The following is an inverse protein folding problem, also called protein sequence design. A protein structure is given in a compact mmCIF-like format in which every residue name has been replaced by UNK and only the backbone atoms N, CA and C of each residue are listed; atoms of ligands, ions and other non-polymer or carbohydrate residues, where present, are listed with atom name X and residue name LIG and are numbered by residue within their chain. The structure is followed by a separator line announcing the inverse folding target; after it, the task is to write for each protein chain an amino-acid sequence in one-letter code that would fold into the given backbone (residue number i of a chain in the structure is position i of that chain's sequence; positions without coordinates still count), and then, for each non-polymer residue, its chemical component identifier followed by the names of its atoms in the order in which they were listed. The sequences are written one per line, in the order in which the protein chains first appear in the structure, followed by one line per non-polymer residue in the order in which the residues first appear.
data_IF_283314681698
#
_entry.id   IF_283314681698
#
_cell.length_a   1.000
_cell.length_b   1.000
_cell.length_c   1.000
_cell.angle_alpha   90.00
_cell.angle_beta   90.00
_cell.angle_gamma   90.00
#
_symmetry.space_group_name_H-M   'P 1'
#
loop_
_entity.id
_entity.type
_entity.pdbx_description
1 polymer ?
#
# COMPACT_ATOMS: atom_id res chain seq x y z
N UNK A 1 28.49 6.54 39.42
CA UNK A 1 30.13 5.68 39.85
C UNK A 1 29.83 4.70 38.77
N UNK A 2 31.23 4.57 38.51
CA UNK A 2 31.80 3.37 37.37
C UNK A 2 32.11 4.56 36.10
N UNK A 3 33.24 5.15 36.43
CA UNK A 3 34.18 5.42 35.24
C UNK A 3 35.41 3.82 34.61
N UNK A 4 35.07 4.14 33.30
CA UNK A 4 36.55 4.15 32.73
C UNK A 4 37.32 2.57 32.80
N UNK A 5 37.47 2.05 31.48
CA UNK A 5 38.55 0.77 31.32
C UNK A 5 38.69 0.76 30.09
N UNK A 6 39.05 1.55 29.20
CA UNK A 6 39.94 0.63 27.69
C UNK A 6 40.72 0.96 27.77
N UNK A 7 42.17 0.72 28.01
CA UNK A 7 43.35 1.09 27.52
C UNK A 7 44.27 0.11 27.42
N UNK A 8 44.64 -0.55 26.18
CA UNK A 8 46.14 -1.05 25.51
C UNK A 8 45.98 -1.99 24.14
N UNK A 9 46.65 -1.43 23.45
CA UNK A 9 47.64 -2.22 22.58
C UNK A 9 47.99 -1.08 21.60
N UNK A 10 48.42 -0.17 21.53
CA UNK A 10 50.42 -0.51 21.59
C UNK A 10 50.43 -0.67 19.58
N UNK A 11 51.42 -0.73 18.86
CA UNK A 11 52.73 0.46 18.58
C UNK A 11 52.92 0.37 17.38
N UNK A 12 52.78 1.59 16.47
CA UNK A 12 53.62 1.69 15.16
C UNK A 12 54.18 2.88 15.15
N UNK A 13 55.63 3.33 14.22
CA UNK A 13 56.66 4.36 14.36
C UNK A 13 56.00 5.41 13.88
N UNK A 14 56.58 6.78 13.28
CA UNK A 14 56.20 7.77 13.03
C UNK A 14 57.13 7.81 11.73
N UNK A 15 56.75 8.81 10.15
CA UNK A 15 57.97 9.07 9.43
C UNK A 15 57.29 9.40 8.11
N UNK A 16 56.62 10.85 7.79
CA UNK A 16 56.73 11.10 5.99
C UNK A 16 56.01 10.91 5.47
N UNK A 17 54.98 11.38 4.52
CA UNK A 17 55.19 12.33 3.80
C UNK A 17 54.21 13.31 3.40
N UNK A 18 54.16 14.82 3.28
CA UNK A 18 52.91 15.81 2.74
C UNK A 18 52.26 14.79 1.02
N UNK A 19 50.89 15.15 1.41
CA UNK A 19 49.71 15.20 0.02
C UNK A 19 48.65 15.53 0.55
N UNK A 20 48.46 16.83 0.14
CA UNK A 20 47.44 17.53 0.57
C UNK A 20 45.87 16.74 -0.14
N UNK A 21 45.08 16.86 0.20
CA UNK A 21 43.73 16.32 0.32
C UNK A 21 42.86 17.25 0.95
N UNK A 22 42.35 18.13 -0.02
CA UNK A 22 40.99 18.85 0.35
C UNK A 22 40.17 18.39 1.13
N UNK A 23 39.48 19.07 1.96
CA UNK A 23 38.27 18.60 2.60
C UNK A 23 37.37 18.68 1.60
N UNK A 24 36.48 17.64 1.32
CA UNK A 24 35.14 17.52 0.67
C UNK A 24 34.04 17.67 1.52
N UNK A 25 33.12 18.49 1.96
CA UNK A 25 31.77 18.57 2.30
C UNK A 25 30.56 17.59 1.80
N UNK A 26 29.70 17.11 2.33
CA UNK A 26 29.23 15.97 1.88
C UNK A 26 28.12 16.82 0.87
N UNK A 27 28.01 17.75 0.28
CA UNK A 27 27.11 17.99 -0.48
C UNK A 27 27.20 18.11 -1.93
N UNK A 28 29.06 17.78 -2.58
CA UNK A 28 29.11 18.18 -3.79
C UNK A 28 29.33 16.88 -4.74
N UNK A 29 29.21 15.42 -4.00
CA UNK A 29 29.25 14.40 -4.55
C UNK A 29 27.52 14.42 -5.27
N UNK A 30 26.48 14.13 -4.64
CA UNK A 30 25.22 14.31 -5.48
C UNK A 30 24.90 15.50 -6.88
N UNK A 31 25.69 16.26 -6.83
CA UNK A 31 25.77 17.14 -8.17
C UNK A 31 26.06 16.63 -9.50
N UNK A 32 27.38 15.78 -9.03
CA UNK A 32 28.16 14.67 -10.29
C UNK A 32 27.75 13.65 -10.10
N UNK A 33 26.97 12.53 -9.64
CA UNK A 33 26.15 11.39 -9.65
C UNK A 33 24.96 11.95 -10.52
N UNK A 34 24.16 12.73 -10.12
CA UNK A 34 23.00 13.28 -11.23
C UNK A 34 23.21 13.95 -12.33
N UNK A 35 24.60 14.72 -12.39
CA UNK A 35 25.22 15.01 -14.20
C UNK A 35 25.33 13.60 -15.01
N UNK A 36 25.65 12.54 -14.62
CA UNK A 36 26.14 11.47 -14.91
C UNK A 36 25.35 10.78 -15.37
N UNK A 37 24.21 10.46 -14.58
CA UNK A 37 22.86 9.97 -14.22
C UNK A 37 21.86 10.35 -15.76
N UNK A 38 21.86 12.11 -15.23
CA UNK A 38 21.19 12.67 -17.09
C UNK A 38 22.10 12.42 -18.38
N UNK A 39 23.14 12.24 -18.23
CA UNK A 39 24.40 12.82 -19.63
C UNK A 39 23.73 11.08 -19.94
N UNK A 40 23.71 10.32 -19.11
CA UNK A 40 23.47 8.36 -20.07
C UNK A 40 22.02 8.14 -20.28
N UNK A 41 21.40 8.81 -20.23
CA UNK A 41 19.68 8.55 -20.12
C UNK A 41 18.84 9.30 -21.07
N UNK A 42 19.38 10.37 -21.78
CA UNK A 42 18.61 11.32 -22.44
C UNK A 42 19.12 11.96 -23.48
N UNK A 43 20.14 11.72 -23.88
CA UNK A 43 20.46 11.96 -25.12
C UNK A 43 20.23 13.43 -25.83
N UNK A 44 21.08 13.90 -24.97
CA UNK A 44 20.68 15.55 -25.82
C UNK A 44 22.04 16.23 -25.63
N UNK A 45 22.79 16.34 -26.57
CA UNK A 45 23.81 17.22 -27.47
C UNK A 45 23.47 18.39 -27.75
N UNK A 46 24.57 19.28 -27.17
CA UNK A 46 24.43 20.65 -27.39
C UNK A 46 25.52 21.36 -26.47
N UNK A 47 26.89 20.76 -27.16
CA UNK A 47 27.69 22.29 -27.74
C UNK A 47 27.93 23.36 -26.94
N UNK A 48 29.02 23.98 -26.54
CA UNK A 48 29.58 25.06 -26.31
C UNK A 48 29.43 26.50 -25.92
N UNK A 49 29.91 26.87 -24.98
CA UNK A 49 30.90 28.45 -24.99
C UNK A 49 30.50 29.48 -23.67
N UNK A 50 31.85 29.44 -23.38
CA UNK A 50 32.18 31.09 -22.81
C UNK A 50 31.57 31.80 -21.26
N UNK A 51 32.96 31.13 -20.53
CA UNK A 51 33.06 31.90 -19.19
C UNK A 51 33.27 33.21 -19.71
N UNK A 52 32.31 34.55 -19.05
CA UNK A 52 33.05 35.93 -18.92
C UNK A 52 32.69 36.13 -17.00
N UNK A 53 33.26 36.86 -16.30
CA UNK A 53 33.40 37.04 -15.15
C UNK A 53 32.52 38.50 -15.08
N UNK A 54 32.51 38.53 -13.43
CA UNK A 54 31.91 39.95 -13.22
C UNK A 54 30.77 40.90 -13.04
N UNK A 55 30.01 40.85 -12.10
CA UNK A 55 29.39 41.91 -11.12
C UNK A 55 28.58 41.97 -10.60
N UNK A 56 28.98 41.58 -9.33
CA UNK A 56 27.91 42.16 -8.30
C UNK A 56 27.35 43.86 -8.08
N UNK A 57 25.63 43.89 -8.44
CA UNK A 57 25.70 45.48 -7.90
C UNK A 57 24.13 45.13 -6.85
N UNK A 58 23.72 45.64 -5.88
CA UNK A 58 23.07 45.32 -4.69
C UNK A 58 21.33 45.88 -4.42
N UNK A 59 20.63 45.27 -3.48
CA UNK A 59 19.66 44.79 -3.18
C UNK A 59 18.67 46.24 -2.99
N UNK A 60 17.76 46.10 -3.54
CA UNK A 60 16.91 47.36 -3.72
C UNK A 60 15.86 47.12 -2.39
N UNK A 61 16.05 48.47 -1.64
CA UNK A 61 14.93 48.48 -0.66
C UNK A 61 13.55 48.47 -0.66
N UNK A 62 12.66 47.76 -0.25
CA UNK A 62 11.25 47.94 -0.54
C UNK A 62 10.64 49.71 0.45
N UNK A 63 9.82 50.03 -0.11
CA UNK A 63 8.88 51.16 0.73
C UNK A 63 7.72 50.73 1.61
N UNK A 64 7.57 51.35 2.45
CA UNK A 64 6.76 51.20 3.28
C UNK A 64 5.57 51.11 3.41
N UNK A 65 4.78 50.34 3.82
CA UNK A 65 3.24 50.20 3.74
C UNK A 65 2.10 51.17 4.73
N UNK A 66 1.40 52.00 3.61
CA UNK A 66 0.45 53.03 3.69
C UNK A 66 -0.68 52.68 4.61
N UNK A 67 -1.23 52.61 6.00
CA UNK A 67 -2.29 52.58 6.71
C UNK A 67 -3.51 53.23 6.62
N UNK A 68 -3.50 54.18 5.74
CA UNK A 68 -4.78 55.00 5.41
C UNK A 68 -5.89 54.47 4.63
N UNK A 69 -5.86 53.08 4.40
CA UNK A 69 -6.80 52.71 3.42
C UNK A 69 -7.94 51.38 3.89
N UNK A 70 -8.03 51.30 5.81
CA UNK A 70 -8.94 50.34 6.10
C UNK A 70 -10.14 51.01 6.33
N UNK A 71 -10.35 52.00 6.86
CA UNK A 71 -11.65 52.88 6.96
C UNK A 71 -12.67 53.61 6.44
N UNK A 72 -12.61 52.89 5.01
CA UNK A 72 -13.57 52.84 3.81
C UNK A 72 -14.75 51.92 3.71
N UNK A 73 -14.82 51.08 4.55
CA UNK A 73 -15.53 49.77 4.41
C UNK A 73 -16.48 49.19 5.40
N UNK A 74 -16.39 50.33 6.66
CA UNK A 74 -17.10 49.83 7.52
C UNK A 74 -18.70 51.14 7.51
N UNK A 75 -18.94 51.87 6.69
CA UNK A 75 -20.07 52.42 6.50
C UNK A 75 -21.01 52.54 5.53
N UNK A 76 -21.18 51.19 5.37
CA UNK A 76 -22.30 50.43 4.39
C UNK A 76 -23.29 49.56 4.85
N UNK A 77 -23.58 49.27 6.16
CA UNK A 77 -24.80 48.33 6.94
C UNK A 77 -25.18 49.20 8.14
N UNK A 78 -26.56 49.82 8.01
CA UNK A 78 -27.00 50.54 9.10
C UNK A 78 -27.70 51.70 8.58
N UNK A 79 -29.12 51.82 9.07
CA UNK A 79 -29.79 52.71 8.76
C UNK A 79 -30.84 52.83 7.67
N UNK A 80 -31.92 52.10 7.85
CA UNK A 80 -33.36 52.86 8.00
C UNK A 80 -34.29 51.55 8.19
N UNK A 81 -35.47 51.35 9.43
CA UNK A 81 -36.22 52.43 10.03
C UNK A 81 -37.51 52.37 9.16
N UNK A 82 -38.61 52.02 9.73
CA UNK A 82 -40.07 51.58 10.36
C UNK A 82 -41.57 52.37 10.28
N UNK A 83 -42.20 51.61 11.12
CA UNK A 83 -43.46 52.00 10.84
C UNK A 83 -44.41 50.60 11.11
N UNK A 84 -44.86 50.45 11.90
CA UNK A 84 -46.41 50.85 12.44
C UNK A 84 -47.40 50.22 11.45
N UNK A 85 -48.24 49.75 11.74
CA UNK A 85 -49.28 49.88 12.59
C UNK A 85 -50.54 48.81 12.17
N UNK A 86 -50.93 48.91 13.44
CA UNK A 86 -52.19 48.31 13.58
C UNK A 86 -53.56 47.45 12.18
N UNK A 87 -54.41 46.54 12.82
CA UNK A 87 -55.42 46.52 12.74
C UNK A 87 -56.41 44.88 12.87
N UNK A 88 -57.21 44.78 14.05
CA UNK A 88 -57.97 43.64 14.78
C UNK A 88 -59.33 43.32 13.55
N UNK A 89 -59.14 41.81 13.30
CA UNK A 89 -60.16 41.11 12.80
C UNK A 89 -61.01 40.27 13.56
N UNK A 90 -61.64 40.06 14.40
CA UNK A 90 -62.30 38.71 14.85
C UNK A 90 -63.75 38.14 14.05
N UNK A 91 -63.73 37.20 14.07
CA UNK A 91 -64.75 36.06 14.26
C UNK A 91 -65.00 34.53 13.57
N UNK A 92 -64.73 33.90 14.23
CA UNK A 92 -66.51 32.81 14.77
C UNK A 92 -66.58 31.96 13.68
N UNK A 93 -66.35 30.74 13.74
CA UNK A 93 -67.03 29.82 14.69
C UNK A 93 -68.46 29.56 13.88
N UNK A 94 -68.77 28.12 13.41
CA UNK A 94 -69.95 27.76 12.97
C UNK A 94 -69.72 26.23 12.73
N UNK A 95 -69.95 25.47 13.96
CA UNK A 95 -71.10 24.37 13.94
C UNK A 95 -72.19 24.03 13.43
N UNK A 96 -72.47 23.12 12.43
CA UNK A 96 -73.90 22.24 12.62
C UNK A 96 -73.96 20.92 12.10
N UNK A 97 -74.33 19.77 13.24
CA UNK A 97 -74.62 18.18 12.61
C UNK A 97 -75.65 17.68 11.50
N UNK A 98 -76.13 16.83 11.53
CA UNK A 98 -76.19 15.79 10.63
C UNK A 98 -77.89 15.20 10.40
N UNK A 99 -78.11 14.47 9.43
CA UNK A 99 -79.45 13.09 9.78
C UNK A 99 -79.45 13.10 7.98
N UNK A 100 -79.18 11.48 7.87
CA UNK A 100 -80.33 10.53 8.03
C UNK A 100 -81.27 10.26 6.83
N UNK A 101 -81.13 8.94 6.18
CA UNK A 101 -82.30 8.35 5.95
C UNK A 101 -81.70 6.69 5.23
N UNK A 102 -82.42 5.97 5.77
CA UNK A 102 -82.07 4.18 4.44
C UNK A 102 -83.22 4.17 3.77
N UNK A 103 -82.58 3.75 2.80
CA UNK A 103 -82.86 2.18 2.54
C UNK A 103 -83.05 1.45 0.97
N UNK A 104 -83.27 0.03 1.56
CA UNK A 104 -83.63 -0.91 0.28
C UNK A 104 -82.16 -1.16 -0.67
N UNK A 105 -81.88 -2.85 -0.39
CA UNK A 105 -81.88 -3.88 -1.68
C UNK A 105 -80.66 -4.62 -1.66
N UNK A 106 -81.12 -5.96 -1.36
CA UNK A 106 -80.70 -7.27 -1.84
C UNK A 106 -79.83 -7.07 -3.28
N UNK A 107 -78.67 -6.76 -3.62
CA UNK A 107 -78.45 -8.27 -4.20
C UNK A 107 -77.14 -7.54 -5.24
N UNK A 108 -75.80 -8.74 -5.35
CA UNK A 108 -74.79 -8.98 -5.65
C UNK A 108 -73.68 -8.77 -4.60
N UNK A 109 -73.51 -10.16 -3.62
CA UNK A 109 -72.42 -10.44 -3.64
C UNK A 109 -71.62 -11.59 -4.34
N UNK A 110 -70.68 -10.85 -5.08
CA UNK A 110 -69.41 -10.72 -5.75
C UNK A 110 -68.13 -10.31 -6.40
N UNK A 111 -68.43 -8.97 -5.73
CA UNK A 111 -67.30 -7.99 -6.07
C UNK A 111 -66.19 -7.82 -4.57
N UNK A 112 -66.60 -8.41 -3.37
CA UNK A 112 -65.74 -8.43 -2.63
C UNK A 112 -64.40 -8.53 -2.48
N UNK A 113 -64.21 -9.72 -2.94
CA UNK A 113 -63.23 -10.77 -3.09
C UNK A 113 -61.77 -10.21 -3.98
N UNK A 114 -62.69 -9.79 -4.88
CA UNK A 114 -61.91 -9.44 -6.30
C UNK A 114 -61.25 -7.74 -5.55
N UNK A 115 -62.02 -7.27 -4.80
CA UNK A 115 -61.45 -5.73 -4.50
C UNK A 115 -60.44 -5.80 -3.79
N UNK A 116 -60.58 -7.17 -2.45
CA UNK A 116 -59.90 -7.61 -1.22
C UNK A 116 -58.47 -7.89 -2.03
N UNK A 117 -58.13 -8.62 -3.06
CA UNK A 117 -56.93 -8.86 -3.71
C UNK A 117 -56.69 -8.15 -4.44
N UNK A 118 -57.10 -7.35 -4.98
CA UNK A 118 -56.36 -6.24 -5.56
C UNK A 118 -55.56 -4.99 -4.76
N UNK A 119 -56.45 -4.79 -3.32
CA UNK A 119 -56.11 -4.49 -2.42
C UNK A 119 -54.82 -5.15 -1.98
N UNK A 120 -54.66 -6.44 -1.59
CA UNK A 120 -53.49 -7.21 -0.90
C UNK A 120 -52.66 -7.30 -1.70
N UNK A 121 -53.16 -6.66 -3.01
CA UNK A 121 -51.32 -7.08 -4.25
C UNK A 121 -50.70 -5.15 -4.57
N UNK A 122 -51.86 -4.69 -3.97
CA UNK A 122 -51.38 -3.37 -4.53
C UNK A 122 -50.55 -2.50 -3.08
N UNK A 123 -50.82 -2.87 -2.37
CA UNK A 123 -49.66 -2.30 -0.66
C UNK A 123 -48.81 -2.97 -0.08
N UNK A 124 -48.23 -3.92 -0.82
CA UNK A 124 -46.93 -4.72 -0.50
C UNK A 124 -45.84 -4.03 -0.98
N UNK A 125 -45.91 -3.60 -1.79
CA UNK A 125 -45.04 -2.60 -3.18
C UNK A 125 -44.23 -1.49 -2.91
N UNK A 126 -44.60 -0.48 -1.58
CA UNK A 126 -44.38 0.94 -1.78
C UNK A 126 -43.67 1.48 -0.18
N UNK A 127 -43.21 0.26 1.28
CA UNK A 127 -42.61 0.65 1.82
C UNK A 127 -41.30 -0.02 2.31
N UNK A 128 -41.30 -1.09 0.75
CA UNK A 128 -39.03 -1.59 1.89
C UNK A 128 -38.88 -0.79 0.32
N UNK A 129 -39.18 0.14 -0.69
CA UNK A 129 -38.53 0.52 -1.75
C UNK A 129 -37.71 2.11 -0.77
N UNK A 130 -38.21 2.54 0.40
CA UNK A 130 -37.27 4.06 0.75
C UNK A 130 -36.30 3.93 1.75
N UNK A 131 -35.38 2.78 1.93
CA UNK A 131 -33.90 2.69 2.60
C UNK A 131 -33.69 2.41 1.80
N UNK A 132 -33.37 1.62 0.69
CA UNK A 132 -32.19 1.32 -0.90
C UNK A 132 -32.35 2.83 -1.77
N UNK A 133 -32.65 3.92 -1.60
CA UNK A 133 -32.61 4.65 -2.87
C UNK A 133 -31.92 6.05 -2.24
N UNK A 134 -30.72 5.52 -1.56
CA UNK A 134 -29.44 6.69 -1.30
C UNK A 134 -28.22 6.72 -2.10
N UNK A 135 -28.50 5.22 -2.85
CA UNK A 135 -27.00 4.67 -3.58
C UNK A 135 -27.57 5.65 -5.32
N UNK A 136 -28.14 6.84 -5.09
CA UNK A 136 -27.81 7.64 -6.63
C UNK A 136 -26.85 6.52 -7.60
N UNK A 137 -27.12 6.39 -8.01
CA UNK A 137 -26.47 5.77 -9.69
C UNK A 137 -25.41 6.52 -9.81
N UNK A 138 -23.92 6.64 -9.32
CA UNK A 138 -22.63 7.39 -9.73
C UNK A 138 -22.59 7.00 -11.09
N UNK A 139 -23.07 7.98 -11.78
CA UNK A 139 -23.13 7.99 -13.68
C UNK A 139 -21.31 7.76 -13.45
N UNK A 140 -20.97 6.45 -13.81
CA UNK A 140 -19.28 6.12 -13.52
C UNK A 140 -19.18 6.56 -15.79
N UNK A 141 -18.51 7.92 -15.48
CA UNK A 141 -18.06 7.99 -16.50
C UNK A 141 -16.99 7.52 -17.91
N UNK A 142 -16.96 7.17 -18.52
CA UNK A 142 -16.11 6.45 -19.50
C UNK A 142 -14.60 6.47 -19.07
N UNK A 143 -13.69 6.49 -19.24
CA UNK A 143 -12.23 7.15 -18.61
C UNK A 143 -11.68 7.95 -19.49
N UNK A 144 -12.05 7.50 -20.85
CA UNK A 144 -11.14 7.68 -22.08
C UNK A 144 -11.33 9.58 -22.24
N UNK A 145 -12.94 10.15 -21.89
CA UNK A 145 -12.90 11.75 -22.33
C UNK A 145 -12.18 12.35 -21.34
N UNK A 146 -12.09 11.93 -20.18
CA UNK A 146 -11.66 12.72 -19.34
C UNK A 146 -10.01 12.33 -18.57
N UNK A 147 -9.47 11.56 -19.31
CA UNK A 147 -8.08 11.14 -19.09
C UNK A 147 -6.93 11.99 -20.20
N UNK A 148 -7.65 12.48 -21.74
CA UNK A 148 -7.63 12.88 -22.70
C UNK A 148 -7.31 14.61 -22.52
N UNK A 149 -7.28 15.03 -21.49
CA UNK A 149 -7.51 16.37 -21.71
C UNK A 149 -6.13 16.45 -20.33
N UNK A 150 -5.37 17.78 -20.99
CA UNK A 150 -4.04 18.03 -20.39
C UNK A 150 -4.17 18.82 -19.26
N UNK A 151 -5.59 19.21 -18.64
CA UNK A 151 -5.44 19.63 -17.50
C UNK A 151 -6.15 18.30 -15.91
N UNK A 152 -6.19 17.37 -16.77
CA UNK A 152 -6.09 16.41 -15.85
C UNK A 152 -5.19 15.82 -15.72
N UNK A 153 -3.74 15.79 -16.33
CA UNK A 153 -2.57 15.57 -15.84
C UNK A 153 -1.97 16.51 -15.08
N UNK A 154 -2.25 17.82 -15.23
CA UNK A 154 -1.91 18.89 -14.59
C UNK A 154 -1.68 18.65 -13.00
N UNK A 155 -3.43 18.81 -13.21
CA UNK A 155 -3.65 17.86 -11.56
C UNK A 155 -2.85 17.01 -11.02
N UNK A 156 -3.40 15.52 -11.89
CA UNK A 156 -2.51 14.68 -11.55
C UNK A 156 -1.21 14.71 -11.06
N UNK A 157 -0.10 15.75 -12.01
CA UNK A 157 1.17 15.57 -11.42
C UNK A 157 1.28 16.84 -10.27
N UNK A 158 0.39 17.40 -10.05
CA UNK A 158 0.37 18.49 -9.20
C UNK A 158 -0.14 17.96 -7.70
N UNK A 159 -0.41 16.53 -7.49
CA UNK A 159 -1.25 15.76 -5.90
C UNK A 159 -0.08 14.95 -5.98
N UNK A 160 0.60 14.26 -7.45
CA UNK A 160 2.09 13.35 -7.20
C UNK A 160 2.88 14.15 -5.96
N UNK A 161 2.75 15.58 -7.21
CA UNK A 161 4.34 16.02 -6.98
C UNK A 161 4.38 16.74 -5.16
N UNK A 162 2.94 17.42 -5.19
CA UNK A 162 2.69 17.51 -3.49
C UNK A 162 2.98 16.46 -2.44
N UNK A 163 2.61 15.39 -2.89
CA UNK A 163 2.42 13.96 -2.10
C UNK A 163 4.26 13.76 -1.78
N UNK A 164 4.54 13.29 -2.63
CA UNK A 164 6.27 13.08 -2.73
C UNK A 164 6.92 14.14 -2.03
N UNK A 165 6.67 15.65 -2.29
CA UNK A 165 7.50 16.46 -1.36
C UNK A 165 6.67 16.12 0.10
N UNK A 166 5.12 16.35 0.81
CA UNK A 166 4.90 16.32 1.93
C UNK A 166 5.50 15.13 2.79
N UNK A 167 6.41 13.59 1.63
CA UNK A 167 6.76 12.41 2.17
C UNK A 167 8.61 12.72 1.86
N UNK A 168 8.65 13.85 1.59
CA UNK A 168 10.41 13.82 1.40
C UNK A 168 11.07 13.07 2.37
N UNK A 169 10.99 13.62 3.80
CA UNK A 169 11.88 12.51 4.87
C UNK A 169 11.40 11.40 5.15
N UNK A 170 9.93 10.67 4.95
CA UNK A 170 9.95 9.48 4.74
C UNK A 170 10.52 8.70 3.84
N UNK A 171 10.39 9.36 2.36
CA UNK A 171 11.08 8.27 1.41
C UNK A 171 12.21 8.35 1.44
N UNK A 172 13.44 10.12 2.17
CA UNK A 172 14.64 9.85 2.35
C UNK A 172 14.84 8.10 3.43
N UNK A 173 14.37 7.96 4.44
CA UNK A 173 14.13 7.31 5.32
C UNK A 173 14.16 5.71 4.83
N UNK A 174 12.77 5.35 3.98
CA UNK A 174 12.62 3.86 3.08
C UNK A 174 13.94 3.45 2.38
N UNK A 175 14.69 4.72 1.61
CA UNK A 175 15.83 4.87 0.67
C UNK A 175 16.46 4.11 1.46
N UNK A 176 17.08 4.93 2.84
CA UNK A 176 18.29 4.35 3.64
C UNK A 176 18.16 2.81 3.98
N UNK A 177 16.37 2.60 4.28
CA UNK A 177 16.28 1.04 4.84
C UNK A 177 16.54 0.20 3.97
N UNK A 178 16.01 0.21 2.93
CA UNK A 178 16.16 -0.67 1.56
C UNK A 178 17.63 -0.59 0.89
N UNK A 179 18.52 0.56 1.03
CA UNK A 179 19.97 0.31 0.66
C UNK A 179 20.79 -0.35 1.80
N UNK A 180 20.36 0.20 3.43
CA UNK A 180 21.31 -0.51 4.39
C UNK A 180 20.55 -1.49 4.91
N UNK A 181 19.63 -1.88 4.60
CA UNK A 181 19.16 -2.98 5.41
C UNK A 181 18.71 -4.12 4.17
N UNK A 182 19.96 -5.07 4.14
CA UNK A 182 19.61 -6.31 3.01
C UNK A 182 18.05 -7.16 3.08
N UNK A 183 17.61 -6.80 4.48
CA UNK A 183 16.23 -7.60 4.67
C UNK A 183 15.49 -7.17 3.72
N UNK A 184 15.19 -5.54 3.86
CA UNK A 184 14.30 -5.03 3.10
C UNK A 184 14.29 -4.37 1.81
N UNK A 185 15.62 -4.95 1.18
CA UNK A 185 16.11 -4.52 -0.17
C UNK A 185 14.97 -4.71 -1.19
N UNK A 186 13.87 -5.17 -1.01
CA UNK A 186 13.02 -5.92 -1.85
C UNK A 186 11.61 -4.96 -2.06
N UNK A 187 12.10 -3.73 -1.48
CA UNK A 187 11.31 -2.41 -1.47
C UNK A 187 11.50 -1.61 -3.00
N UNK A 188 12.33 -1.43 -3.01
CA UNK A 188 12.95 -0.71 -4.65
C UNK A 188 11.78 -1.85 -5.56
N UNK A 189 11.80 -3.27 -5.81
CA UNK A 189 10.52 -4.24 -6.53
C UNK A 189 8.82 -3.63 -6.06
N UNK A 190 8.79 -3.11 -4.59
CA UNK A 190 7.53 -3.34 -4.25
C UNK A 190 6.68 -2.22 -5.71
N UNK A 191 7.61 -0.60 -5.57
CA UNK A 191 6.88 0.02 -6.10
C UNK A 191 6.63 -0.57 -7.40
N UNK A 192 6.99 -0.47 -8.76
CA UNK A 192 7.55 -0.77 -9.92
C UNK A 192 5.79 -2.40 -10.02
N UNK A 193 5.99 -3.11 -8.90
CA UNK A 193 5.08 -4.27 -8.71
C UNK A 193 3.73 -3.53 -8.36
N UNK A 194 3.35 -2.86 -7.68
CA UNK A 194 2.06 -2.11 -8.00
C UNK A 194 1.59 -1.43 -8.39
N UNK A 195 2.06 -0.34 -9.34
CA UNK A 195 1.77 0.11 -10.70
C UNK A 195 1.58 -1.30 -11.64
N UNK A 196 2.22 -2.17 -11.63
CA UNK A 196 2.02 -3.21 -12.76
C UNK A 196 0.54 -4.08 -12.32
N UNK A 197 0.59 -4.40 -10.97
CA UNK A 197 -0.29 -4.69 -10.73
C UNK A 197 -2.24 -3.95 -11.25
N UNK A 198 -1.92 -2.39 -11.26
CA UNK A 198 -2.35 -1.50 -11.40
C UNK A 198 -3.41 -1.72 -13.50
N UNK A 199 -1.81 -1.86 -13.73
CA UNK A 199 -1.94 -2.01 -15.09
C UNK A 199 -2.18 -3.28 -16.04
N UNK A 200 -2.52 -4.45 -14.76
CA UNK A 200 -2.38 -5.81 -15.29
C UNK A 200 -3.82 -5.60 -15.19
N UNK A 201 -4.61 -4.98 -14.56
CA UNK A 201 -6.22 -4.80 -14.14
C UNK A 201 -6.94 -3.73 -15.43
N UNK A 202 -5.99 -2.89 -15.68
CA UNK A 202 -6.85 -1.87 -16.31
C UNK A 202 -8.06 -1.97 -17.38
N UNK A 203 -8.18 -3.04 -17.89
CA UNK A 203 -9.13 -3.56 -18.50
C UNK A 203 -10.34 -3.54 -17.71
N UNK A 204 -10.56 -4.14 -16.57
CA UNK A 204 -11.39 -4.07 -15.58
C UNK A 204 -11.55 -2.63 -14.82
N UNK A 205 -11.16 -1.53 -14.72
CA UNK A 205 -11.25 -0.64 -14.35
C UNK A 205 -12.85 0.26 -14.52
N UNK A 206 -13.60 0.13 -13.49
CA UNK A 206 -14.54 0.88 -13.55
C UNK A 206 -15.07 2.38 -14.06
N UNK A 207 -14.38 2.66 -14.47
CA UNK A 207 -14.48 4.29 -14.54
C UNK A 207 -14.29 5.18 -13.85
N UNK A 208 -14.46 6.62 -13.37
CA UNK A 208 -14.12 7.74 -12.84
C UNK A 208 -15.49 8.36 -12.54
N UNK A 209 -15.30 8.57 -11.08
CA UNK A 209 -17.00 9.55 -10.79
C UNK A 209 -16.62 11.00 -11.02
N UNK A 210 -17.89 11.68 -11.97
CA UNK A 210 -17.55 12.78 -11.94
C UNK A 210 -17.55 13.95 -10.71
N UNK A 211 -18.22 13.45 -9.47
CA UNK A 211 -17.89 14.24 -8.31
C UNK A 211 -17.18 13.20 -7.24
N UNK A 212 -16.37 13.88 -6.28
CA UNK A 212 -15.51 13.60 -5.44
C UNK A 212 -16.18 13.41 -4.75
N UNK A 213 -15.93 11.91 -3.61
CA UNK A 213 -16.53 11.64 -2.83
C UNK A 213 -15.61 11.83 -1.22
N UNK A 214 -16.55 12.47 -0.49
CA UNK A 214 -16.03 13.04 0.88
C UNK A 214 -15.39 11.83 1.74
N UNK A 215 -16.15 10.63 1.75
CA UNK A 215 -15.82 9.80 2.34
C UNK A 215 -14.48 8.97 2.62
N UNK A 216 -13.82 9.11 1.35
CA UNK A 216 -12.46 9.38 1.13
C UNK A 216 -11.27 10.32 2.20
N UNK A 217 -12.01 10.84 2.43
CA UNK A 217 -11.03 12.16 3.36
C UNK A 217 -10.77 11.03 4.92
N UNK A 218 -11.50 10.41 5.38
CA UNK A 218 -11.59 9.31 6.48
C UNK A 218 -10.40 9.18 6.34
N UNK A 219 -10.01 8.13 5.41
CA UNK A 219 -8.60 7.42 5.06
C UNK A 219 -7.66 8.45 5.19
N UNK A 220 -7.94 9.62 4.14
CA UNK A 220 -6.93 10.67 4.52
C UNK A 220 -6.32 11.21 5.99
N UNK A 221 -7.62 11.46 6.64
CA UNK A 221 -7.54 11.77 7.96
C UNK A 221 -6.90 10.72 8.97
N UNK A 222 -7.20 9.64 8.61
CA UNK A 222 -6.21 7.93 9.24
C UNK A 222 -4.90 8.09 8.84
N UNK A 223 -4.24 8.46 7.69
CA UNK A 223 -3.11 8.72 7.47
C UNK A 223 -2.09 10.01 8.05
N UNK A 224 -2.83 10.98 8.12
CA UNK A 224 -2.62 12.07 8.27
C UNK A 224 -2.40 11.94 9.77
N UNK A 225 -3.53 11.21 10.71
CA UNK A 225 -3.39 11.41 12.30
C UNK A 225 -2.08 9.90 12.26
N UNK A 226 -2.23 8.94 11.87
CA UNK A 226 -0.87 8.29 11.81
C UNK A 226 0.60 8.27 11.68
N UNK A 227 0.70 9.72 10.92
CA UNK A 227 2.00 10.44 10.45
C UNK A 227 2.09 11.31 11.84
N UNK A 228 1.18 11.59 11.90
CA UNK A 228 1.31 12.77 13.44
C UNK A 228 1.70 11.65 14.77
N UNK A 229 0.59 10.92 14.70
CA UNK A 229 1.45 10.52 16.42
C UNK A 229 2.87 9.39 15.96
N UNK A 230 2.97 8.77 14.52
CA UNK A 230 4.47 8.58 14.41
C UNK A 230 5.52 9.63 14.77
N UNK A 231 5.50 10.78 13.92
CA UNK A 231 6.37 12.12 14.18
C UNK A 231 6.32 11.86 15.87
N UNK A 232 5.23 12.08 16.30
CA UNK A 232 5.38 12.75 17.82
C UNK A 232 6.17 11.71 18.56
N UNK A 233 5.85 10.54 18.36
CA UNK A 233 5.93 9.50 18.99
C UNK A 233 7.37 8.79 18.62
N UNK A 234 8.33 9.63 17.33
CA UNK A 234 9.39 8.79 16.75
C UNK A 234 9.64 8.02 16.12
N UNK A 235 8.19 7.35 15.46
CA UNK A 235 7.92 6.10 15.33
C UNK A 235 8.06 6.24 13.42
N UNK A 236 9.16 6.33 12.83
CA UNK A 236 9.54 6.06 11.28
C UNK A 236 8.50 5.39 10.81
N UNK A 237 8.56 4.04 11.24
CA UNK A 237 7.61 2.87 10.53
C UNK A 237 6.02 3.29 10.53
N UNK A 238 5.81 4.04 11.75
CA UNK A 238 4.42 4.49 11.92
C UNK A 238 4.33 5.50 10.69
N UNK A 239 5.08 6.24 10.29
CA UNK A 239 4.81 7.55 9.13
C UNK A 239 4.93 6.88 8.04
N UNK A 240 6.01 5.62 7.76
CA UNK A 240 6.08 5.09 6.26
C UNK A 240 4.51 4.29 5.88
N UNK A 241 4.29 3.49 7.45
CA UNK A 241 2.69 2.97 7.03
C UNK A 241 1.34 3.94 6.33
N UNK A 242 1.27 4.91 7.24
CA UNK A 242 0.90 6.17 6.69
C UNK A 242 0.17 6.79 5.34
N UNK A 243 1.59 6.01 4.33
CA UNK A 243 0.83 6.51 2.78
C UNK A 243 0.04 5.61 2.34
N UNK A 244 -0.02 4.55 2.99
CA UNK A 244 -0.99 3.21 2.54
C UNK A 244 -2.56 3.68 2.71
N UNK A 245 -2.93 4.17 4.24
CA UNK A 245 -4.16 4.86 3.94
C UNK A 245 -4.09 6.18 3.34
N UNK A 246 -2.94 7.31 3.18
CA UNK A 246 -3.13 7.87 2.41
C UNK A 246 -3.24 7.76 0.83
N UNK A 247 -2.78 7.04 0.56
CA UNK A 247 -2.67 6.57 -1.35
C UNK A 247 -4.34 5.98 -1.27
N UNK A 248 -5.00 4.98 -0.56
CA UNK A 248 -6.00 4.69 -0.45
C UNK A 248 -7.37 6.06 -0.60
N UNK A 249 -7.22 6.86 0.13
CA UNK A 249 -7.95 8.34 0.64
C UNK A 249 -8.02 9.32 -0.64
N UNK A 250 -6.62 9.08 -1.28
CA UNK A 250 -6.93 9.98 -2.25
C UNK A 250 -7.19 8.98 -3.56
N UNK A 251 -6.82 7.78 -3.97
CA UNK A 251 -7.64 7.11 -5.04
C UNK A 251 -9.64 7.10 -4.38
N UNK A 252 -10.21 6.62 -3.52
CA UNK A 252 -11.45 7.32 -2.81
C UNK A 252 -11.65 8.17 -3.10
N UNK A 253 -11.44 9.60 -2.60
CA UNK A 253 -11.52 10.88 -2.76
C UNK A 253 -11.70 11.41 -4.14
N UNK A 254 -10.91 10.93 -5.14
CA UNK A 254 -10.89 11.13 -6.56
C UNK A 254 -11.53 10.79 -7.38
N UNK A 255 -11.50 8.89 -7.47
CA UNK A 255 -12.13 8.23 -8.23
C UNK A 255 -13.48 7.42 -7.85
N UNK A 256 -13.65 7.31 -6.42
CA UNK A 256 -14.55 6.63 -5.94
C UNK A 256 -14.40 5.34 -5.55
N UNK A 257 -15.20 4.79 -4.47
CA UNK A 257 -15.62 3.52 -4.22
C UNK A 257 -15.15 2.19 -5.05
N UNK A 258 -15.87 2.33 -6.21
CA UNK A 258 -15.35 1.15 -6.77
C UNK A 258 -14.20 0.84 -7.62
N UNK A 259 -13.46 2.66 -7.70
CA UNK A 259 -11.89 2.86 -8.56
C UNK A 259 -11.45 1.94 -7.46
N UNK A 260 -11.27 2.23 -5.89
CA UNK A 260 -10.40 2.23 -4.67
C UNK A 260 -10.49 0.59 -4.72
N UNK A 261 -11.21 -0.19 -4.43
CA UNK A 261 -11.88 -1.59 -4.88
C UNK A 261 -11.01 -2.47 -6.06
N UNK A 262 -11.38 -1.70 -7.23
CA UNK A 262 -10.11 -1.97 -8.16
C UNK A 262 -8.37 -1.97 -7.55
N UNK A 263 -8.24 -0.88 -7.20
CA UNK A 263 -6.82 -0.40 -7.14
C UNK A 263 -6.46 -1.43 -5.96
N UNK A 264 -7.60 -1.81 -4.71
CA UNK A 264 -7.26 -2.21 -3.88
C UNK A 264 -5.82 -3.27 -3.58
N UNK A 265 -5.72 -4.13 -4.18
CA UNK A 265 -4.53 -5.14 -4.50
C UNK A 265 -3.36 -4.35 -4.67
N UNK A 266 -3.40 -3.50 -5.38
CA UNK A 266 -1.84 -2.98 -5.45
C UNK A 266 -1.86 -1.83 -4.30
N UNK A 267 -3.08 -1.04 -3.61
CA UNK A 267 -2.73 -0.32 -2.55
C UNK A 267 -2.07 -1.49 -1.26
N UNK A 268 -2.73 -2.70 -1.23
CA UNK A 268 -2.53 -3.31 -0.38
C UNK A 268 -1.15 -3.69 -0.11
N UNK A 269 -0.81 -4.03 -1.76
CA UNK A 269 0.93 -4.62 -1.82
C UNK A 269 1.94 -3.32 -1.29
N UNK A 270 1.63 -1.87 -0.96
CA UNK A 270 1.99 -1.26 -0.41
C UNK A 270 2.28 -1.30 0.71
N UNK A 271 1.84 -2.20 1.49
CA UNK A 271 2.30 -2.53 3.23
C UNK A 271 3.44 -3.13 3.27
N UNK A 272 3.94 -4.00 2.25
CA UNK A 272 5.33 -4.46 2.24
C UNK A 272 6.25 -3.97 1.48
N UNK A 273 6.07 -2.09 1.46
CA UNK A 273 7.10 -1.23 1.07
C UNK A 273 7.82 -0.63 2.32
N UNK A 274 6.95 -0.95 3.07
CA UNK A 274 7.40 -0.28 4.73
C UNK A 274 8.41 -1.48 5.76
N UNK A 275 9.60 -1.29 5.94
CA UNK A 275 9.94 -2.18 7.37
C UNK A 275 9.01 -2.80 8.27
N UNK A 276 8.77 -3.60 8.54
CA UNK A 276 8.44 -3.99 10.39
C UNK A 276 9.05 -2.76 11.36
N UNK A 277 8.25 -3.10 12.29
CA UNK A 277 8.92 -1.94 13.69
C UNK A 277 9.45 -3.44 14.14
N UNK A 278 10.48 -2.64 14.91
CA UNK A 278 11.82 -3.63 15.37
C UNK A 278 11.20 -4.59 16.29
N UNK A 279 10.61 -4.42 17.10
CA UNK A 279 10.12 -5.17 18.18
C UNK A 279 9.10 -6.37 17.45
N UNK A 280 8.60 -6.24 16.25
CA UNK A 280 8.06 -7.37 15.53
C UNK A 280 9.29 -8.16 14.78
N UNK A 281 9.69 -7.61 14.14
CA UNK A 281 10.88 -8.00 13.44
C UNK A 281 12.06 -8.98 14.09
N UNK A 282 12.29 -8.11 15.41
CA UNK A 282 12.76 -8.96 16.29
C UNK A 282 12.07 -10.17 16.95
N UNK A 283 11.33 -10.22 17.21
CA UNK A 283 10.38 -11.13 17.55
C UNK A 283 10.25 -12.53 16.35
N UNK A 284 9.65 -11.79 14.91
CA UNK A 284 9.36 -12.96 13.89
C UNK A 284 11.11 -13.62 13.85
N UNK A 285 11.69 -12.78 13.69
CA UNK A 285 13.39 -13.50 13.56
C UNK A 285 14.10 -14.23 14.35
N UNK A 286 13.41 -14.39 15.74
CA UNK A 286 13.86 -15.26 17.03
C UNK A 286 12.94 -16.51 16.60
N UNK A 287 12.00 -16.31 16.19
CA UNK A 287 11.03 -17.59 15.83
C UNK A 287 11.20 -18.57 14.90
N UNK A 288 11.59 -17.56 13.70
CA UNK A 288 11.61 -17.72 12.40
C UNK A 288 13.13 -18.58 12.62
N UNK A 289 14.47 -18.09 12.95
CA UNK A 289 15.33 -19.05 13.65
C UNK A 289 15.58 -20.14 14.12
N UNK A 290 14.83 -19.83 15.33
CA UNK A 290 14.52 -21.32 16.21
C UNK A 290 13.94 -22.86 15.45
N UNK A 291 12.92 -22.15 14.40
CA UNK A 291 12.02 -23.16 13.51
C UNK A 291 13.43 -24.05 12.80
N UNK A 292 14.07 -23.03 12.01
CA UNK A 292 15.16 -23.15 11.18
C UNK A 292 16.01 -23.79 11.60
N UNK A 293 16.84 -23.50 13.16
CA UNK A 293 17.51 -24.55 13.93
C UNK A 293 17.01 -26.23 14.13
N UNK A 294 16.15 -26.17 14.50
CA UNK A 294 15.09 -27.56 14.52
C UNK A 294 15.14 -28.22 13.54
N UNK A 295 14.83 -27.62 12.20
CA UNK A 295 14.47 -28.36 10.85
C UNK A 295 15.85 -28.65 10.59
N UNK A 296 16.76 -27.90 10.37
CA UNK A 296 17.88 -28.21 9.83
C UNK A 296 18.75 -28.75 10.86
N UNK A 297 18.72 -29.10 11.80
CA UNK A 297 19.60 -29.98 12.92
C UNK A 297 18.80 -31.11 12.48
N UNK A 298 17.41 -31.76 12.20
CA UNK A 298 16.75 -32.59 12.08
C UNK A 298 17.57 -33.06 10.25
N UNK A 299 17.25 -32.08 9.37
CA UNK A 299 17.98 -32.45 8.10
C UNK A 299 19.46 -32.88 8.27
N UNK A 300 20.08 -32.38 9.13
CA UNK A 300 21.75 -32.59 8.76
C UNK A 300 21.81 -34.08 9.65
N UNK A 301 20.60 -34.76 10.45
CA UNK A 301 21.20 -36.05 11.17
C UNK A 301 20.37 -36.76 9.96
N UNK A 302 19.69 -36.42 9.47
CA UNK A 302 19.62 -37.65 7.97
C UNK A 302 20.28 -37.34 7.29
N UNK A 303 21.16 -36.00 7.27
CA UNK A 303 22.52 -37.01 6.00
C UNK A 303 23.95 -37.65 7.26
N UNK A 304 23.57 -37.75 7.69
CA UNK A 304 24.73 -38.85 8.69
C UNK A 304 25.45 -38.18 9.18
N UNK A 305 25.44 -36.58 9.65
CA UNK A 305 25.64 -35.01 10.61
C UNK A 305 25.23 -35.62 11.97
N UNK A 306 26.42 -35.86 12.99
CA UNK A 306 25.64 -35.87 14.31
C UNK A 306 25.85 -34.43 14.55
N UNK A 307 24.71 -33.92 14.45
CA UNK A 307 24.24 -32.40 14.97
C UNK A 307 23.34 -32.50 16.34
N UNK A 308 23.50 -31.53 16.85
CA UNK A 308 22.87 -31.28 18.35
C UNK A 308 22.53 -29.56 18.07
N UNK A 309 21.11 -29.16 18.86
CA UNK A 309 20.60 -27.77 18.80
C UNK A 309 20.62 -27.59 19.81
N UNK A 310 21.45 -26.48 20.05
CA UNK A 310 21.33 -25.65 21.65
C UNK A 310 21.15 -24.10 20.98
N UNK A 311 19.64 -23.67 21.74
CA UNK A 311 19.06 -22.25 21.16
C UNK A 311 19.03 -22.18 19.87
N UNK A 312 20.14 -21.29 19.62
CA UNK A 312 20.40 -20.81 17.55
C UNK A 312 21.70 -21.38 16.62
N UNK A 313 22.04 -22.48 17.89
CA UNK A 313 23.49 -22.66 17.63
C UNK A 313 23.71 -24.26 17.33
N UNK A 314 23.98 -24.95 16.26
CA UNK A 314 23.83 -26.40 15.88
C UNK A 314 25.29 -26.61 15.94
N UNK A 315 25.04 -27.54 16.98
CA UNK A 315 26.62 -28.04 17.05
C UNK A 315 26.74 -29.64 16.15
N UNK A 316 28.14 -29.56 15.02
CA UNK A 316 28.32 -30.62 14.28
C UNK A 316 29.46 -30.93 15.11
N UNK A 317 29.26 -32.27 14.85
CA UNK A 317 31.00 -32.56 15.99
C UNK A 317 31.51 -31.34 16.61
N UNK A 318 32.61 -31.17 16.29
CA UNK A 318 33.50 -30.25 17.42
C UNK A 318 33.43 -28.85 16.49
N UNK A 319 32.51 -28.47 15.69
CA UNK A 319 32.37 -26.91 14.79
C UNK A 319 30.76 -26.69 15.27
N UNK A 320 30.94 -25.59 15.71
CA UNK A 320 29.52 -24.65 16.00
C UNK A 320 29.37 -23.83 14.70
N UNK A 321 28.49 -24.25 14.17
CA UNK A 321 27.23 -23.48 13.56
C UNK A 321 26.38 -22.49 14.16
N UNK A 322 26.69 -21.33 14.17
CA UNK A 322 25.69 -19.97 14.65
C UNK A 322 24.88 -19.64 13.68
N UNK A 323 23.58 -19.91 13.70
CA UNK A 323 22.63 -18.87 12.96
C UNK A 323 22.47 -17.34 13.29
N UNK A 324 23.43 -16.32 12.90
CA UNK A 324 23.28 -15.36 13.00
C UNK A 324 21.95 -14.64 12.94
N UNK A 325 21.95 -13.40 12.54
CA UNK A 325 20.42 -12.80 12.24
C UNK A 325 20.20 -12.75 10.73
N UNK A 326 21.60 -12.57 10.01
CA UNK A 326 21.76 -12.88 8.79
C UNK A 326 20.86 -13.87 8.08
N UNK A 327 20.81 -15.50 8.59
CA UNK A 327 20.10 -16.78 8.84
C UNK A 327 18.91 -16.64 8.78
N UNK A 328 18.20 -15.91 9.74
CA UNK A 328 16.43 -15.81 10.29
C UNK A 328 15.75 -16.24 8.79
N UNK A 329 15.92 -15.70 7.85
CA UNK A 329 15.39 -16.60 6.66
C UNK A 329 14.11 -15.28 6.62
N UNK A 330 14.27 -13.84 7.74
CA UNK A 330 13.43 -12.99 7.24
C UNK A 330 13.15 -12.25 5.77
N UNK A 331 14.40 -12.19 4.53
CA UNK A 331 14.37 -11.97 3.78
C UNK A 331 13.57 -12.48 2.88
N UNK A 332 13.88 -14.04 2.84
CA UNK A 332 13.29 -14.92 1.85
C UNK A 332 11.81 -15.07 2.13
N UNK A 333 11.56 -14.97 3.82
CA UNK A 333 9.99 -14.99 4.07
C UNK A 333 9.00 -13.78 3.60
N UNK A 334 9.80 -12.26 3.45
CA UNK A 334 8.36 -11.23 2.75
C UNK A 334 8.66 -11.40 1.54
N UNK A 335 10.02 -11.79 1.29
CA UNK A 335 9.76 -11.98 -0.77
C UNK A 335 8.71 -12.94 -0.80
N UNK A 336 8.92 -13.92 -0.21
CA UNK A 336 7.64 -15.48 -0.48
C UNK A 336 6.74 -15.01 -0.72
N UNK A 337 6.30 -13.97 0.49
CA UNK A 337 5.04 -13.76 0.74
C UNK A 337 4.17 -12.57 -0.06
N UNK A 338 5.50 -11.46 -0.79
CA UNK A 338 5.43 -10.52 -1.57
C UNK A 338 4.75 -11.38 -3.13
N UNK A 339 5.55 -12.19 -3.75
CA UNK A 339 5.26 -12.57 -4.70
C UNK A 339 4.21 -13.71 -4.42
N UNK A 340 3.61 -14.41 -3.38
CA UNK A 340 2.57 -14.88 -3.11
C UNK A 340 1.08 -13.74 -3.31
N UNK A 341 1.33 -12.89 -2.87
CA UNK A 341 0.26 -11.82 -2.56
C UNK A 341 0.31 -11.59 -4.11
N UNK A 342 1.40 -11.15 -4.81
CA UNK A 342 1.30 -11.14 -6.03
C UNK A 342 0.63 -11.64 -7.22
N UNK A 343 0.65 -12.59 -6.94
CA UNK A 343 0.05 -14.31 -7.58
C UNK A 343 -1.31 -13.95 -7.02
N UNK A 344 -1.96 -14.01 -5.86
CA UNK A 344 -3.23 -13.94 -5.62
C UNK A 344 -3.69 -12.89 -6.26
N UNK A 345 -3.29 -11.63 -6.21
CA UNK A 345 -3.98 -10.19 -7.11
C UNK A 345 -3.69 -10.45 -8.48
N UNK A 346 -3.15 -11.12 -9.04
CA UNK A 346 -3.20 -11.09 -10.73
C UNK A 346 -4.11 -12.35 -10.83
N UNK A 347 -4.37 -13.43 -9.95
CA UNK A 347 -4.96 -14.72 -10.53
C UNK A 347 -6.45 -14.47 -10.23
N UNK A 348 -7.10 -14.78 -11.26
CA UNK A 348 -8.53 -15.23 -11.46
C UNK A 348 -9.41 -16.68 -10.86
N UNK A 349 -8.81 -16.82 -9.24
CA UNK A 349 -9.11 -17.63 -8.39
C UNK A 349 -10.43 -17.19 -7.55
N UNK A 350 -11.04 -18.07 -6.64
CA UNK A 350 -11.96 -17.88 -5.47
C UNK A 350 -11.30 -17.30 -3.99
N UNK A 351 -11.50 -17.08 -3.03
CA UNK A 351 -10.76 -16.34 -2.26
C UNK A 351 -10.40 -17.49 -1.70
N UNK A 352 -10.66 -18.37 -1.03
CA UNK A 352 -9.70 -19.38 -0.26
C UNK A 352 -9.03 -19.83 -1.25
N UNK A 353 -8.51 -20.13 -2.46
CA UNK A 353 -7.85 -20.65 -3.10
C UNK A 353 -6.32 -19.60 -3.25
N UNK A 354 -6.77 -18.38 -3.23
CA UNK A 354 -5.71 -17.15 -2.60
C UNK A 354 -5.08 -17.38 -1.45
N UNK A 355 -6.49 -17.43 -0.61
CA UNK A 355 -5.85 -17.51 1.28
C UNK A 355 -4.75 -18.84 1.00
N UNK A 356 -4.80 -19.75 0.41
CA UNK A 356 -4.20 -21.00 0.82
C UNK A 356 -2.67 -20.75 0.01
N UNK A 357 -2.98 -20.58 -1.04
CA UNK A 357 -1.66 -20.02 -1.40
C UNK A 357 -0.84 -18.73 -0.88
N UNK A 358 -0.86 -17.64 -0.52
CA UNK A 358 -0.16 -17.35 0.59
C UNK A 358 0.34 -17.57 1.77
N UNK A 359 -0.82 -18.57 3.06
CA UNK A 359 -0.59 -19.21 3.76
C UNK A 359 0.39 -20.46 3.54
N UNK A 360 0.69 -20.81 2.63
CA UNK A 360 1.27 -21.76 1.65
C UNK A 360 2.76 -21.26 1.91
N UNK A 361 3.11 -19.84 1.22
CA UNK A 361 4.17 -19.38 1.20
C UNK A 361 5.37 -19.27 2.92
N UNK A 362 4.34 -19.53 3.81
CA UNK A 362 5.01 -19.01 5.47
C UNK A 362 5.80 -19.92 5.25
N UNK A 363 5.41 -21.51 5.62
CA UNK A 363 5.95 -22.56 5.86
C UNK A 363 7.05 -22.83 4.87
N UNK A 364 6.67 -22.97 3.52
CA UNK A 364 7.35 -22.73 2.38
C UNK A 364 8.85 -22.34 2.75
N UNK A 365 8.62 -20.64 2.86
CA UNK A 365 10.10 -20.19 3.34
C UNK A 365 10.67 -20.61 4.28
N UNK A 366 9.97 -21.11 5.30
CA UNK A 366 10.65 -21.38 6.01
C UNK A 366 11.47 -23.28 5.65
N UNK A 367 10.75 -23.98 5.31
CA UNK A 367 11.24 -24.91 4.47
C UNK A 367 12.87 -24.41 3.57
N UNK A 368 12.71 -23.37 2.48
CA UNK A 368 13.73 -23.33 1.72
C UNK A 368 14.75 -22.82 2.50
N UNK A 369 14.94 -21.87 3.56
CA UNK A 369 15.80 -21.25 4.91
C UNK A 369 16.22 -22.59 5.72
N UNK A 370 15.73 -23.86 6.01
CA UNK A 370 16.42 -24.78 6.41
C UNK A 370 17.22 -25.18 5.67
N UNK A 371 16.67 -25.49 4.08
CA UNK A 371 17.11 -26.30 3.26
C UNK A 371 18.91 -25.14 3.00
N UNK A 372 18.94 -24.23 3.19
CA UNK A 372 19.84 -23.24 2.94
C UNK A 372 20.92 -23.74 4.07
N UNK A 373 20.18 -23.57 5.37
CA UNK A 373 21.77 -23.56 6.65
C UNK A 373 21.35 -25.05 6.54
N UNK A 374 21.34 -25.99 6.32
CA UNK A 374 21.66 -27.78 6.29
C UNK A 374 22.54 -27.46 5.08
N UNK A 375 22.78 -26.99 3.70
CA UNK A 375 23.59 -27.22 2.95
C UNK A 375 24.64 -26.37 3.26
N UNK A 376 24.32 -25.42 3.91
CA UNK A 376 25.54 -24.84 4.33
C UNK A 376 26.45 -25.48 5.20
N UNK A 377 25.57 -25.95 6.21
CA UNK A 377 26.33 -26.29 7.21
C UNK A 377 27.18 -28.09 6.83
N UNK A 378 26.25 -28.53 6.11
CA UNK A 378 26.78 -29.66 5.45
C UNK A 378 28.08 -29.32 4.42
N UNK A 379 28.11 -28.55 3.50
CA UNK A 379 29.41 -28.43 2.58
C UNK A 379 30.67 -27.46 3.79
N UNK A 380 30.39 -26.79 5.27
CA UNK A 380 31.66 -26.69 5.97
C UNK A 380 32.10 -27.72 6.49
N UNK A 381 31.67 -28.94 6.82
CA UNK A 381 32.34 -30.04 6.90
C UNK A 381 33.43 -30.38 6.05
N UNK A 382 33.44 -30.43 4.67
CA UNK A 382 33.90 -30.64 3.57
C UNK A 382 35.03 -29.81 3.10
N UNK A 383 34.80 -28.07 3.50
CA UNK A 383 35.11 -27.09 2.92
C UNK A 383 36.00 -26.40 4.21
N UNK A 384 36.94 -26.92 5.21
CA UNK A 384 36.87 -25.95 6.69
C UNK A 384 37.55 -24.50 6.24
N UNK A 385 38.50 -24.19 5.17
CA UNK A 385 38.82 -22.64 4.88
C UNK A 385 38.02 -21.69 5.15
N UNK A 386 38.35 -20.47 5.54
CA UNK A 386 37.74 -19.30 6.09
C UNK A 386 37.17 -18.59 4.91
N UNK A 387 38.01 -18.39 3.52
CA UNK A 387 37.99 -18.26 2.29
C UNK A 387 36.46 -19.19 1.16
N UNK A 388 36.33 -20.16 1.47
CA UNK A 388 35.41 -21.20 1.65
C UNK A 388 34.41 -21.04 2.01
N UNK A 389 34.28 -21.21 2.94
CA UNK A 389 33.47 -20.13 4.30
C UNK A 389 32.55 -19.25 3.71
N UNK A 390 33.47 -17.50 3.45
CA UNK A 390 32.64 -16.76 3.01
C UNK A 390 31.61 -16.83 1.63
N UNK A 391 33.05 -17.65 0.74
CA UNK A 391 31.90 -17.93 -0.67
C UNK A 391 31.02 -18.79 -0.52
N UNK A 392 30.79 -19.59 -0.12
CA UNK A 392 29.56 -20.66 0.35
C UNK A 392 28.20 -19.89 0.41
N UNK A 393 28.71 -19.39 1.69
CA UNK A 393 27.69 -18.00 2.38
C UNK A 393 27.47 -17.27 1.37
N UNK A 394 27.81 -16.74 0.53
CA UNK A 394 27.35 -15.60 -0.27
C UNK A 394 26.99 -16.42 -0.94
N UNK A 395 26.98 -17.73 -2.36
CA UNK A 395 26.77 -18.51 -3.18
C UNK A 395 25.53 -18.98 -2.50
N UNK A 396 25.37 -19.27 -1.26
CA UNK A 396 23.79 -19.84 -1.03
C UNK A 396 22.74 -18.95 -0.88
N UNK A 397 22.93 -17.44 -0.51
CA UNK A 397 22.52 -16.64 -0.36
C UNK A 397 21.74 -16.15 -1.66
N UNK A 398 22.79 -15.79 -2.80
CA UNK A 398 22.12 -16.01 -4.52
C UNK A 398 21.28 -16.87 -4.86
N UNK A 399 21.77 -17.87 -4.81
CA UNK A 399 21.02 -19.03 -5.06
C UNK A 399 19.62 -19.49 -4.50
N UNK A 400 19.63 -18.74 -3.14
CA UNK A 400 18.07 -18.70 -2.55
C UNK A 400 17.14 -18.29 -3.27
N UNK A 401 17.46 -17.33 -4.06
CA UNK A 401 16.20 -16.22 -4.47
C UNK A 401 15.67 -17.05 -6.00
N UNK A 402 16.73 -17.51 -6.84
CA UNK A 402 16.16 -18.27 -8.46
C UNK A 402 15.05 -19.92 -7.31
N UNK A 403 15.64 -20.44 -6.25
CA UNK A 403 15.56 -21.44 -5.56
C UNK A 403 13.59 -21.25 -4.98
N UNK A 404 13.55 -20.02 -3.96
CA UNK A 404 12.47 -19.59 -4.31
C UNK A 404 11.21 -19.47 -5.13
N UNK A 405 11.76 -19.06 -5.84
CA UNK A 405 11.00 -18.45 -7.49
C UNK A 405 10.49 -19.75 -8.45
N UNK A 406 11.55 -20.52 -8.01
CA UNK A 406 11.41 -22.03 -8.89
C UNK A 406 10.39 -22.84 -7.99
N UNK A 407 10.37 -22.87 -6.75
CA UNK A 407 9.70 -23.65 -6.08
C UNK A 407 8.38 -23.22 -5.85
N UNK A 408 8.34 -21.82 -5.68
CA UNK A 408 6.38 -20.99 -5.91
C UNK A 408 6.06 -21.19 -7.22
N UNK A 409 6.93 -21.54 -8.12
CA UNK A 409 6.45 -22.24 -9.86
C UNK A 409 5.83 -23.30 -9.87
N UNK A 410 6.75 -23.73 -9.05
CA UNK A 410 6.29 -25.52 -9.07
C UNK A 410 5.03 -25.71 -8.22
N UNK A 411 5.01 -24.78 -7.06
CA UNK A 411 3.18 -24.62 -6.43
C UNK A 411 2.74 -24.20 -7.13
N UNK A 412 3.01 -22.95 -8.14
CA UNK A 412 2.07 -22.39 -9.06
C UNK A 412 1.28 -23.86 -9.85
N UNK A 413 2.28 -24.50 -10.96
CA UNK A 413 2.02 -25.58 -12.03
C UNK A 413 1.32 -26.59 -11.32
N UNK A 414 1.32 -26.90 -10.14
CA UNK A 414 1.08 -28.11 -9.20
C UNK A 414 -0.27 -27.70 -8.94
N UNK A 415 -0.35 -26.69 -7.93
CA UNK A 415 -2.03 -25.87 -8.20
C UNK A 415 -2.93 -25.52 -9.25
N UNK A 416 -2.38 -25.56 -10.32
CA UNK A 416 -3.09 -25.17 -11.49
C UNK A 416 -3.79 -26.61 -12.18
N UNK A 417 -3.27 -27.59 -12.29
CA UNK A 417 -3.15 -29.27 -12.50
C UNK A 417 -4.24 -29.60 -11.51
N UNK A 418 -4.10 -29.91 -9.99
CA UNK A 418 -4.95 -29.86 -9.56
C UNK A 418 -6.29 -29.72 -9.10
N UNK A 419 -6.54 -27.94 -9.23
CA UNK A 419 -7.39 -27.61 -9.46
C UNK A 419 -7.61 -26.69 -10.96
N UNK A 420 -9.07 -28.36 -11.54
CA UNK A 420 -9.21 -27.47 -12.74
C UNK A 420 -9.98 -26.48 -12.86
N UNK A 421 -10.45 -25.01 -13.19
CA UNK A 421 -11.70 -24.54 -12.49
C UNK A 421 -12.73 -24.98 -13.50
N UNK A 422 -13.57 -25.85 -13.11
CA UNK A 422 -15.00 -26.39 -13.38
C UNK A 422 -15.28 -25.01 -13.91
N UNK A 423 -15.35 -24.52 -15.37
CA UNK A 423 -16.32 -24.04 -15.76
C UNK A 423 -17.95 -24.11 -15.42
N UNK A 424 -18.74 -23.88 -14.14
CA UNK A 424 -19.54 -23.48 -13.91
C UNK A 424 -20.74 -22.75 -14.78
N UNK A 425 -21.30 -23.65 -15.74
CA UNK A 425 -22.06 -23.04 -16.94
C UNK A 425 -22.89 -22.58 -15.63
N UNK A 426 -23.66 -21.28 -16.16
CA UNK A 426 -25.10 -20.68 -15.44
C UNK A 426 -26.18 -21.64 -15.83
N UNK A 427 -26.71 -21.70 -14.97
CA UNK A 427 -28.31 -22.16 -15.80
C UNK A 427 -29.03 -21.59 -17.04
N UNK A 428 -28.75 -20.31 -17.28
CA UNK A 428 -29.19 -19.36 -17.89
C UNK A 428 -28.74 -19.76 -19.52
N UNK A 429 -27.25 -19.72 -19.68
CA UNK A 429 -26.13 -20.73 -20.57
C UNK A 429 -26.75 -21.76 -21.37
N UNK A 430 -27.06 -22.38 -20.65
CA UNK A 430 -27.63 -23.94 -21.06
C UNK A 430 -28.82 -24.12 -20.99
N UNK A 431 -30.10 -22.55 -20.98
CA UNK A 431 -30.59 -22.58 -21.08
C UNK A 431 -31.34 -22.02 -22.65
N UNK A 432 -29.96 -21.28 -22.90
CA UNK A 432 -30.17 -20.52 -24.60
C UNK A 432 -29.54 -21.20 -25.19
N UNK A 433 -28.52 -22.54 -24.72
CA UNK A 433 -28.41 -23.15 -25.67
C UNK A 433 -29.39 -24.53 -26.16
N UNK A 434 -30.38 -24.53 -25.65
CA UNK A 434 -31.69 -25.27 -25.66
C UNK A 434 -32.82 -25.02 -26.40
N UNK A 435 -32.69 -23.51 -26.65
CA UNK A 435 -33.57 -22.72 -27.10
C UNK A 435 -33.74 -22.11 -28.68
N UNK A 436 -32.21 -22.60 -29.00
CA UNK A 436 -32.01 -22.58 -30.66
C UNK A 436 -31.70 -24.03 -30.85
N UNK A 437 -32.75 -24.26 -32.05
CA UNK A 437 -32.46 -25.31 -32.95
C UNK A 437 -32.08 -25.12 -34.02
N UNK A 438 -30.93 -25.99 -34.17
CA UNK A 438 -29.72 -25.74 -35.53
C UNK A 438 -30.89 -25.53 -36.82
#
# INVERSE_FOLDING_TARGET
MWTKSVQKYALLPPGSSRGSAAHCLPGDCFESQLRTFLFSTLGVSSVVGGGIVSKRKPRKTRPPIDKSRIEAASKRAGLAGSGSSDSAGKRARGKRSPSSVASSSSAARGNVFQAALQRATGRGGRRFSRHHASNASSVLLPAGDHLAKPVFWLWAAGIAFAFVFAFWPTWEWLELQWRNEPDYSHGYIVIPLSLMLLWMRWDQFPGVRRNVDWRGLSLIGLGVGMRIVGRLAYMDFMDGWSLVPLVAGIVWLLLGAPAMRWAAPAICFLLMLVPLPYRAESLLSWNLQGVATTLSTIMLRILGLPAIAEGHTIWVDDDQLMIAQACSGLRIFVGMFAMAFFWCATVRRSWIDRTIILVAALPMALWVNALRITATGYLYGWFPSPASRHLIHDWSGYLMIPLAAGLLWCVKVFWERVYRPVKIHDHTERLRSNVVPS
#
